data_IF_037099032338
#
_entry.id   IF_037099032338
#
_cell.length_a   1.000
_cell.length_b   1.000
_cell.length_c   1.000
_cell.angle_alpha   90.00
_cell.angle_beta   90.00
_cell.angle_gamma   90.00
#
_symmetry.space_group_name_H-M   'P 1'
#
loop_
_entity.id
_entity.type
_entity.pdbx_description
1 polymer ?
#
# COMPACT_ATOMS: atom_id res chain seq x y z
N UNK A 1 -20.07 4.46 -69.99
CA UNK A 1 -20.05 3.81 -68.64
C UNK A 1 -20.90 2.96 -68.03
N UNK A 2 -20.58 1.83 -67.80
CA UNK A 2 -21.60 0.66 -67.68
C UNK A 2 -22.44 0.88 -66.11
N UNK A 3 -23.10 1.09 -66.03
CA UNK A 3 -24.42 1.37 -64.89
C UNK A 3 -23.94 0.00 -63.53
N UNK A 4 -23.41 -1.23 -64.03
CA UNK A 4 -23.24 -2.35 -63.05
C UNK A 4 -22.08 -1.29 -62.19
N UNK A 5 -21.30 -1.21 -62.91
CA UNK A 5 -19.62 -0.32 -62.07
C UNK A 5 -19.99 0.71 -61.04
N UNK A 6 -21.02 1.31 -61.56
CA UNK A 6 -21.58 2.49 -60.01
C UNK A 6 -21.95 1.43 -58.87
N UNK A 7 -22.69 0.52 -59.36
CA UNK A 7 -23.66 -0.24 -58.04
C UNK A 7 -22.29 -0.67 -57.44
N UNK A 8 -21.42 -1.55 -58.06
CA UNK A 8 -20.53 -2.09 -57.31
C UNK A 8 -19.55 -1.28 -56.57
N UNK A 9 -19.20 -0.11 -57.40
CA UNK A 9 -18.17 0.88 -56.09
C UNK A 9 -18.65 1.27 -55.22
N UNK A 10 -20.04 1.52 -55.44
CA UNK A 10 -21.46 2.09 -54.15
C UNK A 10 -21.13 0.77 -53.09
N UNK A 11 -21.66 -0.61 -53.68
CA UNK A 11 -21.81 -1.47 -52.55
C UNK A 11 -20.11 -1.81 -51.97
N UNK A 12 -18.88 -1.89 -52.59
CA UNK A 12 -17.51 -1.92 -52.08
C UNK A 12 -17.47 -0.41 -51.16
N UNK A 13 -17.78 0.72 -51.00
CA UNK A 13 -17.72 1.62 -50.53
C UNK A 13 -17.79 1.88 -49.35
N UNK A 14 -19.44 1.15 -49.30
CA UNK A 14 -20.56 1.25 -48.08
C UNK A 14 -19.96 -0.08 -47.05
N UNK A 15 -19.67 -1.14 -47.55
CA UNK A 15 -18.79 -2.58 -47.31
C UNK A 15 -17.61 -2.44 -46.49
N UNK A 16 -16.84 -1.24 -47.30
CA UNK A 16 -15.78 -1.06 -46.30
C UNK A 16 -15.60 -0.12 -45.60
N UNK A 17 -16.72 0.82 -45.62
CA UNK A 17 -16.78 1.62 -44.48
C UNK A 17 -17.82 1.15 -43.24
N UNK A 18 -18.35 0.41 -43.33
CA UNK A 18 -19.43 -0.25 -42.67
C UNK A 18 -18.05 -1.62 -41.55
N UNK A 19 -17.04 -2.55 -42.88
CA UNK A 19 -16.14 -2.81 -41.84
C UNK A 19 -14.81 -1.95 -41.29
N UNK A 20 -15.03 -1.13 -41.67
CA UNK A 20 -13.81 0.29 -41.02
C UNK A 20 -14.79 0.86 -39.84
N UNK A 21 -15.86 0.76 -40.24
CA UNK A 21 -16.48 1.36 -38.34
C UNK A 21 -16.57 0.43 -37.50
N UNK A 22 -17.13 -0.95 -37.66
CA UNK A 22 -16.78 -2.28 -37.15
C UNK A 22 -15.86 -2.94 -36.54
N UNK A 23 -14.52 -2.79 -37.08
CA UNK A 23 -13.16 -3.21 -36.85
C UNK A 23 -12.58 -1.79 -35.85
N UNK A 24 -13.15 -0.41 -35.93
CA UNK A 24 -13.01 0.41 -34.76
C UNK A 24 -12.93 -0.35 -33.43
N UNK A 25 -11.56 -0.43 -33.03
CA UNK A 25 -11.90 -1.15 -31.16
C UNK A 25 -12.56 0.06 -30.39
N UNK A 26 -13.92 -0.59 -29.77
CA UNK A 26 -15.05 0.55 -29.36
C UNK A 26 -14.06 0.80 -28.04
N UNK A 27 -13.94 1.66 -27.45
CA UNK A 27 -13.23 2.27 -26.57
C UNK A 27 -13.85 1.79 -25.46
N UNK A 28 -14.04 0.74 -24.26
CA UNK A 28 -15.14 0.31 -23.76
C UNK A 28 -14.33 0.07 -22.36
N UNK A 29 -14.16 1.20 -21.31
CA UNK A 29 -13.37 1.49 -20.42
C UNK A 29 -14.44 0.41 -19.32
N UNK A 30 -14.20 -0.53 -18.71
CA UNK A 30 -15.08 -1.38 -17.98
C UNK A 30 -15.10 -1.11 -16.69
N UNK A 31 -15.87 -1.61 -15.95
CA UNK A 31 -15.94 -1.64 -14.49
C UNK A 31 -13.99 -2.04 -14.17
N UNK A 32 -13.92 -3.28 -14.46
CA UNK A 32 -12.67 -3.95 -14.20
C UNK A 32 -11.17 -3.45 -14.75
N UNK A 33 -11.60 -2.02 -15.57
CA UNK A 33 -10.20 -1.60 -15.83
C UNK A 33 -9.60 -0.41 -15.04
N UNK A 34 -8.58 -0.14 -15.28
CA UNK A 34 -7.57 0.58 -14.47
C UNK A 34 -7.07 1.83 -15.30
N UNK A 35 -7.43 2.67 -14.72
CA UNK A 35 -6.94 3.80 -14.98
C UNK A 35 -5.72 4.48 -13.88
N UNK A 36 -4.79 5.02 -15.58
CA UNK A 36 -3.25 4.50 -14.62
C UNK A 36 -3.07 6.10 -14.61
N UNK A 37 -2.27 6.77 -13.59
CA UNK A 37 -1.53 8.42 -12.87
C UNK A 37 -0.58 8.39 -13.68
N UNK A 38 0.15 9.50 -13.64
CA UNK A 38 1.29 9.40 -14.12
C UNK A 38 2.48 9.41 -12.79
N UNK A 39 2.06 9.74 -11.82
CA UNK A 39 2.95 9.05 -10.35
C UNK A 39 3.20 7.87 -10.82
N UNK A 40 2.19 7.04 -11.31
CA UNK A 40 2.53 5.36 -11.02
C UNK A 40 2.91 5.09 -12.46
N UNK A 41 3.10 5.86 -13.45
CA UNK A 41 3.99 5.89 -14.73
C UNK A 41 5.02 5.76 -14.59
N UNK A 42 5.44 7.42 -14.21
CA UNK A 42 6.88 7.90 -13.41
C UNK A 42 7.65 6.94 -12.33
N UNK A 43 7.23 5.98 -11.74
CA UNK A 43 7.65 4.79 -10.79
C UNK A 43 8.26 3.69 -11.62
N UNK A 44 7.21 3.37 -12.46
CA UNK A 44 7.56 2.21 -13.48
C UNK A 44 7.32 0.58 -12.76
N UNK A 45 7.03 0.64 -12.15
CA UNK A 45 7.08 -0.96 -11.21
C UNK A 45 5.59 -1.76 -11.79
N UNK A 46 4.93 -0.52 -12.29
CA UNK A 46 3.69 -1.25 -12.80
C UNK A 46 4.01 -2.29 -14.00
N UNK A 47 4.66 -2.10 -14.27
CA UNK A 47 5.36 -2.79 -15.53
C UNK A 47 6.06 -4.17 -14.90
N UNK A 48 6.95 -4.46 -14.21
CA UNK A 48 6.71 -5.55 -13.49
C UNK A 48 5.69 -6.45 -12.60
N UNK A 49 4.81 -5.61 -12.16
CA UNK A 49 3.40 -5.66 -11.78
C UNK A 49 2.52 -6.60 -13.03
N UNK A 50 2.55 -6.01 -14.32
CA UNK A 50 2.08 -6.73 -15.16
C UNK A 50 2.61 -7.70 -15.52
N UNK A 51 3.64 -8.02 -15.78
CA UNK A 51 4.66 -9.07 -16.42
C UNK A 51 4.40 -10.23 -15.72
N UNK A 52 4.43 -10.03 -14.33
CA UNK A 52 4.44 -11.20 -12.98
C UNK A 52 2.83 -11.95 -13.39
N UNK A 53 1.78 -11.37 -14.11
CA UNK A 53 0.58 -11.50 -13.87
C UNK A 53 -0.48 -10.92 -13.05
N UNK A 54 0.09 -10.76 -11.97
CA UNK A 54 -0.60 -9.87 -10.50
C UNK A 54 -1.74 -8.94 -11.50
N UNK A 55 -1.20 -8.34 -12.39
CA UNK A 55 -2.52 -7.03 -12.83
C UNK A 55 -2.69 -7.65 -14.48
N UNK A 56 -3.75 -8.29 -14.41
CA UNK A 56 -4.20 -8.96 -15.97
C UNK A 56 -5.36 -7.97 -16.50
N UNK A 57 -5.82 -6.45 -15.85
CA UNK A 57 -6.66 -5.60 -15.74
C UNK A 57 -6.66 -4.71 -17.58
N UNK A 58 -7.03 -4.76 -18.17
CA UNK A 58 -6.91 -3.44 -18.92
C UNK A 58 -6.33 -2.14 -18.41
N UNK A 59 -5.48 -1.40 -18.84
CA UNK A 59 -4.44 -0.53 -18.47
C UNK A 59 -5.07 1.09 -19.49
N UNK A 60 -5.80 2.02 -18.69
CA UNK A 60 -6.47 3.27 -19.71
C UNK A 60 -5.77 4.48 -18.93
N UNK A 61 -4.41 4.90 -19.96
CA UNK A 61 -3.92 5.66 -19.73
C UNK A 61 -4.81 7.34 -20.42
N UNK A 62 -4.94 8.23 -19.53
CA UNK A 62 -6.15 9.33 -20.14
C UNK A 62 -4.60 10.48 -20.98
N UNK A 63 -5.06 10.88 -22.15
CA UNK A 63 -4.05 11.72 -23.03
C UNK A 63 -4.37 13.04 -21.95
N UNK A 64 -5.14 13.48 -21.02
CA UNK A 64 -4.39 14.22 -19.72
C UNK A 64 -2.98 13.93 -19.67
N UNK A 65 -2.93 12.58 -18.77
CA UNK A 65 -1.76 12.11 -18.04
C UNK A 65 -0.53 12.01 -19.37
N UNK A 66 -0.84 12.18 -20.41
CA UNK A 66 0.39 11.76 -21.70
C UNK A 66 0.80 13.57 -21.67
N UNK A 67 -0.47 14.23 -22.05
CA UNK A 67 0.03 15.53 -21.81
C UNK A 67 0.56 16.32 -20.85
N UNK A 68 0.47 15.95 -19.53
CA UNK A 68 1.05 16.23 -18.42
C UNK A 68 2.59 15.79 -18.39
N UNK A 69 3.07 14.51 -18.66
CA UNK A 69 4.49 14.07 -18.61
C UNK A 69 5.30 14.46 -19.59
N UNK A 70 4.85 14.81 -20.87
CA UNK A 70 5.06 15.71 -22.32
C UNK A 70 5.41 17.06 -21.87
N UNK A 71 4.49 17.80 -21.17
CA UNK A 71 4.54 19.44 -20.35
C UNK A 71 5.64 19.34 -19.39
N UNK A 72 6.22 18.05 -18.59
CA UNK A 72 7.22 17.78 -17.63
C UNK A 72 8.38 17.56 -18.35
N UNK A 73 8.19 16.89 -19.51
CA UNK A 73 9.60 16.64 -19.83
C UNK A 73 10.20 17.34 -20.97
N UNK A 74 8.87 18.46 -21.59
CA UNK A 74 9.87 19.75 -22.47
C UNK A 74 10.33 21.00 -21.04
N UNK A 75 9.53 21.43 -19.93
CA UNK A 75 9.60 22.50 -19.07
C UNK A 75 10.00 22.30 -18.15
N UNK A 76 10.14 21.08 -17.03
CA UNK A 76 10.76 20.92 -16.14
C UNK A 76 12.19 21.38 -16.08
N UNK A 77 12.77 21.24 -15.24
CA UNK A 77 14.29 20.74 -14.43
C UNK A 77 14.70 19.72 -14.70
N UNK A 78 15.83 19.05 -15.14
CA UNK A 78 16.61 18.14 -15.49
C UNK A 78 16.15 16.94 -14.49
N UNK A 79 16.17 16.78 -13.91
CA UNK A 79 16.18 15.36 -12.82
C UNK A 79 13.97 15.37 -13.32
N UNK A 80 13.25 16.49 -12.98
CA UNK A 80 11.66 15.97 -13.53
C UNK A 80 11.56 15.72 -14.90
N UNK A 81 12.63 16.11 -15.59
CA UNK A 81 12.29 16.04 -17.07
C UNK A 81 12.61 14.58 -17.74
N UNK A 82 13.80 13.89 -17.27
CA UNK A 82 14.32 12.55 -17.17
C UNK A 82 13.38 11.97 -16.82
N UNK A 83 12.71 12.26 -15.36
CA UNK A 83 11.80 11.32 -14.67
C UNK A 83 10.49 10.77 -15.95
N UNK A 84 10.17 12.71 -16.82
CA UNK A 84 8.65 12.23 -17.25
C UNK A 84 9.49 11.63 -18.79
N UNK A 85 10.17 11.78 -18.76
CA UNK A 85 10.72 11.37 -20.05
C UNK A 85 10.17 9.00 -19.81
N UNK A 86 11.23 9.27 -18.95
CA UNK A 86 10.79 7.75 -18.48
C UNK A 86 9.18 7.41 -18.47
N UNK A 87 8.19 7.76 -17.39
CA UNK A 87 6.67 7.68 -17.53
C UNK A 87 6.36 7.54 -18.91
N UNK A 88 6.90 8.33 -19.72
CA UNK A 88 6.60 8.09 -21.58
C UNK A 88 7.28 6.65 -22.02
N UNK A 89 7.95 6.12 -21.33
CA UNK A 89 8.80 5.05 -21.90
C UNK A 89 7.92 3.89 -21.27
N UNK A 90 7.65 3.89 -20.18
CA UNK A 90 6.56 2.96 -19.16
C UNK A 90 5.67 2.81 -19.95
N UNK A 91 5.00 3.80 -20.94
CA UNK A 91 3.34 3.57 -21.47
C UNK A 91 4.03 2.53 -22.46
N UNK A 92 5.02 3.07 -23.83
CA UNK A 92 5.53 2.01 -24.85
C UNK A 92 5.86 0.70 -24.25
N UNK A 93 6.31 0.72 -23.34
CA UNK A 93 7.01 -0.94 -22.22
C UNK A 93 5.36 -1.38 -22.19
N UNK A 94 4.85 -0.73 -21.43
CA UNK A 94 3.09 -1.35 -21.00
C UNK A 94 2.74 -2.13 -22.60
N UNK A 95 2.56 -1.31 -23.31
CA UNK A 95 1.49 -1.46 -24.75
C UNK A 95 2.38 -2.46 -25.63
N UNK A 96 3.79 -3.03 -25.38
CA UNK A 96 4.58 -4.24 -26.16
C UNK A 96 4.29 -5.54 -25.13
N UNK A 97 3.43 -5.29 -24.38
CA UNK A 97 3.14 -6.77 -23.64
C UNK A 97 1.87 -7.21 -24.05
N UNK A 98 2.02 -8.36 -24.71
CA UNK A 98 1.28 -9.17 -25.27
C UNK A 98 -0.31 -9.69 -24.28
N UNK A 99 0.47 -9.78 -22.63
CA UNK A 99 -0.70 -9.74 -21.70
C UNK A 99 -1.73 -9.13 -21.19
N UNK A 100 -1.11 -8.02 -21.99
CA UNK A 100 -2.30 -7.09 -21.23
C UNK A 100 -2.89 -5.91 -22.50
N UNK A 101 -4.11 -5.02 -22.53
CA UNK A 101 -4.47 -3.95 -23.69
C UNK A 101 -4.07 -3.17 -22.56
N UNK A 102 -3.63 -2.02 -23.47
CA UNK A 102 -3.33 -0.69 -23.07
C UNK A 102 -3.64 0.40 -23.85
N UNK A 103 -4.97 1.20 -23.09
CA UNK A 103 -5.54 1.76 -24.07
C UNK A 103 -4.77 3.24 -24.05
N UNK A 104 -4.51 4.28 -24.61
CA UNK A 104 -4.86 5.73 -24.55
C UNK A 104 -6.21 6.16 -24.71
N UNK A 105 -6.89 6.38 -23.79
CA UNK A 105 -8.09 6.94 -23.54
C UNK A 105 -8.00 8.70 -23.86
N UNK A 106 -8.60 9.05 -24.23
CA UNK A 106 -9.24 10.47 -25.40
C UNK A 106 -9.90 11.16 -24.51
N UNK A 107 -9.48 11.72 -23.05
CA UNK A 107 -10.42 12.61 -22.40
C UNK A 107 -10.83 13.64 -22.33
N UNK A 108 -10.40 14.31 -23.59
CA UNK A 108 -10.33 15.65 -23.97
C UNK A 108 -9.64 16.69 -23.33
N UNK A 109 -9.76 17.81 -23.27
CA UNK A 109 -9.35 19.16 -22.14
C UNK A 109 -9.51 18.68 -21.09
N UNK A 110 -8.08 19.48 -20.18
CA UNK A 110 -7.80 19.21 -18.77
C UNK A 110 -8.88 20.00 -18.12
N UNK A 111 -10.01 19.65 -17.57
CA UNK A 111 -10.88 20.92 -16.22
C UNK A 111 -10.13 21.64 -15.23
N UNK A 112 -11.14 22.45 -14.52
CA UNK A 112 -9.99 23.19 -14.11
C UNK A 112 -9.38 22.88 -13.01
N UNK A 113 -10.48 21.61 -12.27
CA UNK A 113 -9.00 20.96 -11.30
C UNK A 113 -8.19 19.71 -11.67
N UNK A 114 -7.83 19.76 -12.97
CA UNK A 114 -6.53 19.56 -13.26
C UNK A 114 -6.70 17.88 -13.76
N UNK A 115 -5.51 17.29 -14.21
CA UNK A 115 -5.61 15.56 -14.31
C UNK A 115 -6.19 15.16 -12.97
N UNK A 116 -5.91 15.14 -11.88
CA UNK A 116 -6.26 14.62 -10.50
C UNK A 116 -7.82 14.19 -10.74
N UNK A 117 -8.61 15.55 -11.07
CA UNK A 117 -10.00 15.84 -10.85
C UNK A 117 -10.70 14.78 -12.05
N UNK A 118 -10.01 14.84 -13.18
CA UNK A 118 -10.39 14.36 -14.17
C UNK A 118 -9.93 12.48 -14.43
N UNK A 119 -9.01 12.60 -13.46
CA UNK A 119 -8.77 10.66 -13.26
C UNK A 119 -10.09 9.87 -12.30
N UNK A 120 -10.57 10.87 -11.48
CA UNK A 120 -11.28 10.65 -10.20
C UNK A 120 -12.76 10.10 -11.58
N UNK A 121 -12.99 11.72 -12.48
CA UNK A 121 -14.06 11.82 -13.06
C UNK A 121 -14.24 10.02 -13.84
N UNK A 122 -13.21 9.62 -14.50
CA UNK A 122 -12.98 8.65 -15.34
C UNK A 122 -13.84 7.67 -14.67
N UNK A 123 -12.37 7.38 -13.76
CA UNK A 123 -13.02 6.33 -12.57
C UNK A 123 -14.00 6.06 -12.06
N UNK A 124 -14.83 6.96 -11.77
CA UNK A 124 -16.63 6.98 -11.02
C UNK A 124 -17.05 6.79 -12.50
N UNK A 125 -17.08 7.41 -13.72
CA UNK A 125 -17.97 7.05 -14.94
C UNK A 125 -17.78 5.41 -15.32
N UNK A 126 -17.05 4.79 -14.94
CA UNK A 126 -16.95 3.82 -15.64
C UNK A 126 -16.96 2.62 -14.56
N UNK A 127 -16.68 3.08 -12.93
CA UNK A 127 -16.43 1.81 -12.41
C UNK A 127 -15.21 1.46 -11.90
N UNK A 128 -14.31 2.20 -13.04
CA UNK A 128 -12.84 1.78 -13.05
C UNK A 128 -11.70 1.92 -11.79
N UNK A 129 -11.12 1.14 -11.83
CA UNK A 129 -9.93 1.13 -10.46
C UNK A 129 -8.91 2.37 -11.10
N UNK A 130 -8.21 3.33 -10.00
CA UNK A 130 -7.64 4.20 -10.06
C UNK A 130 -5.86 3.27 -9.50
N UNK A 131 -4.86 3.53 -10.80
CA UNK A 131 -3.41 3.30 -10.39
C UNK A 131 -2.90 4.38 -10.07
N UNK A 132 -2.60 4.66 -8.87
CA UNK A 132 -1.76 5.97 -7.97
C UNK A 132 -0.84 6.02 -7.23
N UNK A 133 0.36 6.29 -7.20
CA UNK A 133 1.41 6.16 -6.43
C UNK A 133 1.45 7.31 -5.40
N UNK A 134 0.19 8.62 -6.05
CA UNK A 134 0.31 9.60 -5.09
C UNK A 134 -0.42 9.10 -3.72
N UNK A 135 0.08 10.09 -2.69
CA UNK A 135 -0.72 9.89 -1.28
C UNK A 135 -2.24 10.65 -1.51
N UNK A 136 -2.18 12.01 -1.97
CA UNK A 136 -3.23 12.64 -1.62
C UNK A 136 -4.23 12.08 -2.37
N UNK A 137 -4.03 11.79 -4.01
CA UNK A 137 -4.94 11.18 -4.37
C UNK A 137 -5.56 10.03 -4.54
N UNK A 138 -4.94 9.11 -3.84
CA UNK A 138 -5.08 7.46 -2.90
C UNK A 138 -6.14 8.23 -2.07
N UNK A 139 -5.78 9.07 -1.34
CA UNK A 139 -7.06 9.27 0.41
C UNK A 139 -7.88 9.98 -0.66
N UNK A 140 -8.30 10.79 -1.64
CA UNK A 140 -9.49 11.38 -2.16
C UNK A 140 -10.08 10.17 -2.78
N UNK A 141 -9.86 9.58 -3.90
CA UNK A 141 -10.31 8.47 -4.55
C UNK A 141 -10.92 7.84 -3.51
N UNK A 142 -10.64 6.82 -2.52
CA UNK A 142 -11.20 6.18 -1.38
C UNK A 142 -12.05 6.48 -0.85
N UNK A 143 -12.55 8.00 -0.73
CA UNK A 143 -13.56 8.88 -0.04
C UNK A 143 -14.90 8.77 -1.16
N UNK A 144 -14.14 9.06 -2.37
CA UNK A 144 -14.86 8.99 -3.31
C UNK A 144 -15.21 7.69 -3.79
N UNK A 145 -15.53 6.72 -3.00
CA UNK A 145 -15.59 4.73 -3.34
C UNK A 145 -15.01 4.30 -4.40
N UNK A 146 -13.76 4.93 -5.26
CA UNK A 146 -12.91 4.16 -6.06
C UNK A 146 -11.97 3.07 -5.32
N UNK A 147 -11.75 1.98 -6.22
CA UNK A 147 -10.26 1.25 -5.61
C UNK A 147 -9.56 1.66 -6.30
N UNK A 148 -8.57 1.84 -5.41
CA UNK A 148 -6.87 2.10 -5.98
C UNK A 148 -5.92 1.02 -5.67
N UNK A 149 -4.96 1.13 -6.79
CA UNK A 149 -4.21 -0.24 -7.29
C UNK A 149 -2.75 0.88 -6.96
N UNK A 150 -2.24 0.43 -5.65
CA UNK A 150 -1.49 1.11 -5.18
C UNK A 150 -0.07 0.35 -4.93
N UNK A 151 0.87 0.62 -5.67
CA UNK A 151 2.53 -0.24 -5.60
C UNK A 151 3.07 -0.50 -4.58
N UNK A 152 2.90 0.87 -3.45
CA UNK A 152 3.25 1.13 -2.43
C UNK A 152 2.78 -0.06 -1.36
N UNK A 153 1.33 0.44 -1.21
CA UNK A 153 0.51 -1.11 -0.55
C UNK A 153 1.02 -2.64 -0.96
N UNK A 154 1.11 -2.45 -2.55
CA UNK A 154 0.94 -4.00 -2.67
C UNK A 154 2.69 -4.51 -2.26
N UNK A 155 3.87 -3.95 -2.65
CA UNK A 155 5.02 -4.16 -1.93
C UNK A 155 5.14 -4.29 -0.59
N UNK A 156 4.25 -3.45 0.41
CA UNK A 156 4.10 -3.71 1.93
C UNK A 156 3.47 -4.63 2.51
N UNK A 157 2.22 -5.02 1.65
CA UNK A 157 1.48 -6.57 1.68
C UNK A 157 2.55 -7.72 1.08
N UNK A 158 3.31 -7.56 0.64
CA UNK A 158 4.40 -8.74 -0.04
C UNK A 158 5.25 -8.90 0.97
N UNK A 159 5.70 -8.05 1.76
CA UNK A 159 7.03 -8.45 2.86
C UNK A 159 6.77 -9.56 3.44
N UNK A 160 7.91 -10.60 3.55
CA UNK A 160 7.80 -12.16 4.68
C UNK A 160 7.09 -11.80 5.70
N UNK A 161 6.41 -12.34 5.64
CA UNK A 161 5.98 -12.88 7.33
C UNK A 161 6.41 -14.26 7.66
N UNK A 162 7.44 -13.65 9.04
CA UNK A 162 8.02 -14.33 9.94
C UNK A 162 7.06 -15.13 10.54
N UNK A 163 7.17 -16.16 10.54
CA UNK A 163 6.12 -17.44 11.12
C UNK A 163 6.70 -17.63 12.74
N UNK A 164 6.16 -17.99 13.62
CA UNK A 164 6.41 -18.20 14.96
C UNK A 164 7.30 -19.87 14.80
N UNK A 165 8.83 -20.14 15.14
CA UNK A 165 9.21 -21.16 14.85
C UNK A 165 10.05 -21.21 13.64
N UNK A 166 10.21 -20.23 12.92
CA UNK A 166 11.47 -19.82 11.96
C UNK A 166 12.57 -19.36 12.69
N UNK A 167 14.07 -19.83 12.12
CA UNK A 167 15.27 -19.75 12.52
C UNK A 167 15.48 -18.51 12.03
N UNK A 168 16.04 -17.53 12.56
CA UNK A 168 16.50 -16.11 11.98
C UNK A 168 18.52 -16.10 11.98
N UNK A 169 18.97 -15.70 11.31
CA UNK A 169 20.29 -15.23 11.91
C UNK A 169 20.21 -13.21 12.09
N UNK A 170 20.10 -12.98 13.51
CA UNK A 170 20.08 -11.51 13.54
C UNK A 170 21.50 -11.27 14.75
N UNK A 171 21.81 -9.71 14.32
CA UNK A 171 22.83 -9.39 14.97
C UNK A 171 22.51 -8.51 15.74
N UNK A 172 22.66 -8.48 17.20
CA UNK A 172 22.28 -7.64 18.18
C UNK A 172 23.26 -6.76 18.36
N UNK A 173 22.54 -5.29 18.40
CA UNK A 173 23.19 -4.04 17.86
C UNK A 173 23.26 -3.35 19.57
N UNK A 174 22.09 -3.57 20.35
CA UNK A 174 22.20 -3.33 21.35
C UNK A 174 21.38 -4.06 22.36
N UNK A 175 21.27 -3.50 23.66
CA UNK A 175 20.53 -3.98 25.19
C UNK A 175 19.30 -3.96 25.03
N UNK A 176 18.22 -4.68 25.21
CA UNK A 176 16.98 -4.35 25.06
C UNK A 176 16.28 -3.91 26.66
N UNK A 177 15.34 -3.41 26.40
CA UNK A 177 14.46 -3.39 27.65
C UNK A 177 14.07 -3.67 28.70
N UNK A 178 13.91 -5.42 28.88
CA UNK A 178 14.36 -6.09 29.48
C UNK A 178 15.98 -6.61 29.89
N UNK A 179 16.12 -6.49 30.91
CA UNK A 179 17.53 -6.71 31.90
C UNK A 179 18.47 -8.02 30.78
N UNK A 180 17.62 -8.66 30.58
CA UNK A 180 18.60 -10.00 29.74
C UNK A 180 17.92 -9.95 28.07
N UNK A 181 17.82 -8.51 27.57
CA UNK A 181 17.29 -8.65 26.07
C UNK A 181 18.22 -8.10 25.33
N UNK A 182 18.16 -8.80 24.15
CA UNK A 182 19.44 -8.18 23.27
C UNK A 182 18.37 -7.37 21.76
N UNK A 183 18.16 -6.59 21.51
CA UNK A 183 17.89 -6.28 20.34
C UNK A 183 18.59 -5.98 18.97
N UNK A 184 18.51 -6.60 17.66
CA UNK A 184 18.62 -6.33 16.68
C UNK A 184 17.20 -5.62 15.67
N UNK A 185 17.75 -5.93 14.15
CA UNK A 185 17.31 -5.24 13.06
C UNK A 185 17.05 -6.71 12.00
N UNK A 186 16.05 -6.41 11.43
CA UNK A 186 16.31 -7.06 10.30
C UNK A 186 16.29 -6.19 8.81
N UNK A 187 16.97 -6.72 7.56
CA UNK A 187 17.12 -6.06 6.44
C UNK A 187 15.93 -4.75 6.22
N UNK A 188 14.28 -5.73 6.42
CA UNK A 188 13.45 -4.67 6.49
C UNK A 188 12.39 -3.67 7.26
N UNK A 189 13.72 -3.75 8.29
CA UNK A 189 13.77 -2.58 9.71
C UNK A 189 12.78 -3.25 10.45
N UNK A 190 12.57 -4.68 10.93
CA UNK A 190 11.34 -4.84 11.89
C UNK A 190 12.69 -5.02 12.57
N UNK A 191 12.10 -4.44 14.18
CA UNK A 191 12.94 -4.91 15.02
C UNK A 191 12.86 -6.23 15.63
N UNK A 192 14.05 -6.56 16.11
CA UNK A 192 14.36 -8.02 16.51
C UNK A 192 14.38 -8.04 18.15
N UNK A 193 13.77 -8.23 19.22
CA UNK A 193 13.73 -8.48 20.36
C UNK A 193 14.02 -9.90 20.83
N UNK A 194 15.83 -10.08 21.48
CA UNK A 194 15.67 -11.46 21.35
C UNK A 194 16.19 -11.51 22.85
N UNK A 195 15.08 -12.62 23.77
CA UNK A 195 15.68 -12.82 24.80
C UNK A 195 17.23 -14.01 25.36
N UNK A 196 17.57 -13.24 26.48
CA UNK A 196 18.86 -14.16 26.88
C UNK A 196 20.19 -13.34 25.82
N UNK A 197 19.78 -12.85 25.02
CA UNK A 197 20.97 -12.23 23.61
C UNK A 197 21.43 -10.87 24.84
N UNK A 198 21.90 -10.36 25.66
CA UNK A 198 22.53 -9.32 26.38
C UNK A 198 23.52 -9.85 25.97
N UNK A 199 24.25 -10.48 26.30
CA UNK A 199 25.45 -10.92 26.46
C UNK A 199 26.15 -11.27 24.79
N UNK A 200 25.07 -11.04 23.52
CA UNK A 200 25.67 -11.53 22.67
C UNK A 200 25.81 -9.95 21.85
N UNK A 201 25.65 -8.88 22.44
CA UNK A 201 26.05 -7.54 21.90
C UNK A 201 27.21 -7.38 20.94
N UNK A 202 26.96 -7.12 19.74
CA UNK A 202 28.16 -6.87 19.04
C UNK A 202 28.42 -8.45 17.89
N UNK A 203 26.99 -9.04 18.13
CA UNK A 203 27.81 -10.56 17.43
C UNK A 203 26.33 -10.75 16.55
N UNK A 204 26.32 -11.38 15.62
CA UNK A 204 25.04 -12.06 15.10
C UNK A 204 24.84 -13.93 15.18
N UNK A 205 23.73 -13.97 15.98
CA UNK A 205 23.36 -15.29 16.84
C UNK A 205 21.60 -16.16 15.39
N UNK A 206 21.91 -17.08 15.91
CA UNK A 206 20.82 -17.13 15.37
C UNK A 206 19.12 -17.71 16.49
N UNK A 207 18.54 -17.57 16.22
CA UNK A 207 17.09 -17.04 16.93
C UNK A 207 15.89 -17.71 16.41
N UNK A 208 15.38 -18.34 17.10
CA UNK A 208 14.00 -18.88 16.88
C UNK A 208 12.79 -17.57 16.60
N UNK A 209 11.83 -17.35 16.19
CA UNK A 209 10.66 -16.35 15.90
C UNK A 209 9.83 -17.03 16.71
N UNK A 210 9.43 -16.03 18.15
CA UNK A 210 8.46 -16.78 18.46
C UNK A 210 6.91 -15.62 18.74
N UNK A 211 6.73 -14.79 18.64
CA UNK A 211 5.59 -13.79 18.19
C UNK A 211 6.45 -12.82 17.48
N UNK A 212 4.87 -12.08 16.30
CA UNK A 212 5.16 -10.96 16.29
C UNK A 212 4.27 -9.69 16.60
N UNK A 213 4.44 -8.34 16.72
CA UNK A 213 3.81 -7.81 17.38
C UNK A 213 3.69 -6.67 16.50
N UNK A 214 2.61 -6.35 15.65
CA UNK A 214 2.79 -4.62 15.60
C UNK A 214 2.15 -3.48 15.96
N UNK A 215 3.21 -2.62 16.11
CA UNK A 215 3.27 -1.51 16.84
C UNK A 215 3.29 0.04 16.10
N UNK A 216 2.99 1.36 17.19
CA UNK A 216 2.52 2.53 16.29
C UNK A 216 3.92 2.94 15.68
N UNK A 217 5.34 2.59 16.27
CA UNK A 217 6.35 2.63 15.27
C UNK A 217 7.06 1.42 14.48
N UNK A 218 6.06 0.68 13.64
CA UNK A 218 6.50 -0.27 13.13
C UNK A 218 6.03 -2.19 13.93
N UNK A 219 7.30 -2.70 13.03
CA UNK A 219 7.03 -4.01 13.10
C UNK A 219 8.00 -4.41 14.01
N UNK A 220 7.54 -5.43 15.20
CA UNK A 220 8.47 -5.62 16.27
C UNK A 220 8.29 -7.49 16.17
N UNK A 221 9.68 -8.14 16.09
CA UNK A 221 9.65 -9.45 16.42
C UNK A 221 10.44 -10.00 17.42
N UNK A 222 9.43 -10.81 18.37
CA UNK A 222 9.86 -11.55 19.74
C UNK A 222 10.70 -12.69 19.32
N UNK A 223 11.97 -13.08 19.54
CA UNK A 223 13.23 -14.43 19.92
C UNK A 223 13.56 -14.41 20.65
N UNK A 224 13.58 -16.36 20.21
CA UNK A 224 14.80 -16.66 21.63
C UNK A 224 15.80 -17.12 20.93
N UNK A 225 17.15 -17.66 21.43
CA UNK A 225 18.01 -18.29 21.14
C UNK A 225 17.61 -19.54 20.77
N UNK A 226 18.51 -20.31 19.76
CA UNK A 226 18.31 -21.59 19.33
C UNK A 226 19.29 -22.04 20.16
N UNK A 227 19.28 -22.48 21.05
CA UNK A 227 19.88 -23.54 21.97
C UNK A 227 19.61 -22.80 23.53
N UNK A 228 19.45 -23.90 24.26
CA UNK A 228 19.12 -23.70 25.38
C UNK A 228 18.76 -22.49 26.55
N UNK A 229 17.71 -21.68 25.69
CA UNK A 229 17.43 -20.27 26.31
C UNK A 229 15.86 -20.39 26.63
N UNK A 230 14.93 -21.26 27.73
CA UNK A 230 14.15 -20.29 28.47
C UNK A 230 13.13 -19.01 27.96
N UNK A 231 12.11 -18.96 27.78
CA UNK A 231 12.34 -17.55 27.98
C UNK A 231 11.39 -17.19 28.94
N UNK A 232 11.52 -15.90 29.67
CA UNK A 232 11.27 -15.87 30.83
C UNK A 232 10.41 -14.47 30.30
N UNK A 233 9.49 -14.11 30.59
CA UNK A 233 8.10 -13.38 30.42
C UNK A 233 8.48 -12.14 31.81
N UNK A 234 9.24 -11.13 32.02
CA UNK A 234 9.24 -10.28 32.73
C UNK A 234 8.49 -8.94 32.15
N UNK A 235 7.49 -9.51 31.27
CA UNK A 235 6.42 -8.10 30.73
C UNK A 235 5.87 -7.86 32.76
N UNK A 236 5.35 -6.63 33.06
CA UNK A 236 4.95 -6.63 34.20
C UNK A 236 2.95 -7.08 33.49
N UNK A 237 2.94 -7.90 34.24
CA UNK A 237 1.46 -8.82 34.26
C UNK A 237 0.23 -6.98 34.74
N UNK A 238 0.23 -6.38 33.84
CA UNK A 238 -1.19 -5.59 34.02
C UNK A 238 -2.45 -6.56 34.85
N UNK A 239 -2.78 -6.40 36.43
CA UNK A 239 -3.49 -6.84 36.45
C UNK A 239 -4.89 -7.26 36.06
N UNK A 240 -5.63 -8.10 35.61
CA UNK A 240 -6.55 -8.57 35.06
C UNK A 240 -7.52 -8.52 36.14
N UNK A 241 -8.79 -7.32 35.88
CA UNK A 241 -9.81 -7.40 36.88
C UNK A 241 -10.46 -8.86 37.33
N UNK A 242 -10.47 -8.78 38.40
CA UNK A 242 -10.87 -10.08 39.50
C UNK A 242 -12.45 -9.71 39.44
N UNK A 243 -13.25 -10.05 39.03
CA UNK A 243 -14.75 -10.02 38.62
C UNK A 243 -15.05 -10.59 40.35
N UNK A 244 -15.60 -10.04 41.06
CA UNK A 244 -16.02 -10.07 42.68
C UNK A 244 -16.43 -10.99 42.77
N UNK A 245 -16.42 -11.94 43.80
CA UNK A 245 -16.94 -13.35 43.42
C UNK A 245 -17.67 -12.87 45.35
N UNK A 246 -18.54 -12.73 45.60
CA UNK A 246 -19.19 -11.85 46.39
C UNK A 246 -18.82 -13.15 47.74
N UNK A 247 -18.07 -12.45 48.66
CA UNK A 247 -18.19 -13.63 50.20
C UNK A 247 -18.47 -12.24 50.86
N UNK A 248 -19.49 -13.25 52.28
CA UNK A 248 -19.93 -12.48 53.15
C UNK A 248 -19.40 -11.50 54.25
N UNK A 249 -19.90 -10.86 54.67
CA UNK A 249 -19.04 -10.13 55.98
C UNK A 249 -18.69 -10.75 57.50
N UNK A 250 -17.37 -10.55 56.99
CA UNK A 250 -16.94 -10.44 58.67
C UNK A 250 -16.40 -9.20 59.47
N UNK A 251 -17.23 -8.68 60.29
CA UNK A 251 -17.00 -8.06 60.98
C UNK A 251 -15.41 -7.27 61.80
N UNK A 252 -14.97 -6.79 61.76
CA UNK A 252 -13.63 -6.12 62.57
C UNK A 252 -13.48 -4.39 62.13
N UNK A 253 -14.11 -3.53 63.32
CA UNK A 253 -13.88 -2.12 63.44
C UNK A 253 -12.53 -2.16 63.86
N UNK A 254 -11.27 -0.96 63.08
CA UNK A 254 -10.46 -0.52 63.26
C UNK A 254 -10.53 1.05 62.90
N UNK A 255 -10.48 2.44 63.42
CA UNK A 255 -10.04 3.24 63.31
C UNK A 255 -8.77 4.00 62.34
N UNK A 256 -8.96 4.54 61.50
CA UNK A 256 -7.93 5.45 61.16
C UNK A 256 -8.27 7.00 60.96
N UNK A 257 -7.43 7.65 61.43
CA UNK A 257 -7.51 8.83 61.53
C UNK A 257 -7.56 9.61 60.02
N UNK A 258 -8.26 10.46 59.72
CA UNK A 258 -8.29 11.65 58.31
C UNK A 258 -7.17 12.21 58.47
N UNK A 259 -6.52 12.06 57.03
CA UNK A 259 -5.23 13.16 57.20
C UNK A 259 -5.38 14.25 55.96
N UNK A 260 -4.84 15.49 56.15
CA UNK A 260 -5.06 16.48 55.66
C UNK A 260 -5.23 16.69 54.12
N UNK A 261 -5.27 15.87 53.60
CA UNK A 261 -5.47 15.33 51.90
C UNK A 261 -6.91 15.23 52.01
N UNK A 262 -7.49 14.27 52.51
CA UNK A 262 -9.27 14.35 52.71
C UNK A 262 -9.61 15.65 53.04
N UNK A 263 -9.17 16.79 53.52
CA UNK A 263 -10.26 18.00 53.71
C UNK A 263 -9.88 18.63 52.29
N UNK A 264 -9.02 18.54 51.27
CA UNK A 264 -9.31 19.10 50.32
C UNK A 264 -9.58 18.97 49.56
N UNK A 265 -9.61 17.66 48.94
CA UNK A 265 -10.69 16.97 48.25
C UNK A 265 -12.33 17.65 48.42
N UNK A 266 -12.82 18.09 49.50
CA UNK A 266 -14.46 17.92 49.67
C UNK A 266 -14.47 19.50 49.86
N UNK A 267 -12.91 20.42 49.24
CA UNK A 267 -13.63 21.89 49.10
C UNK A 267 -13.38 22.10 47.73
N UNK A 268 -13.27 21.38 47.00
CA UNK A 268 -13.04 21.25 45.23
C UNK A 268 -14.30 20.57 44.50
N UNK A 269 -15.20 19.71 45.44
CA UNK A 269 -16.61 19.77 44.92
C UNK A 269 -17.39 20.31 45.00
N UNK A 270 -17.58 21.92 45.45
CA UNK A 270 -18.38 22.80 45.70
C UNK A 270 -18.83 23.62 44.83
#
# INVERSE_FOLDING_TARGET
MDPLYFIGALIAAETTYLTYIAVRPRTTITKGSIVVDTSALIDGRIVSIVRSGFVSARLIVPSSVVRELQYMADKADHDKRERARYGLDVIQTLQSIDTIDVEIYDDGETHAGGVDEQLIIIAKKFGARLCTTDYNLNKVARVESIDVVNVNELAHALRPMHLPGETLTVAIVQQGQGSDQGVGYLDDGTMVVVGGARRAIGEAITVEAVRVLQTEAGRMLFAKRTGNGEWRDNTPKKKSDQQPTIKKPQNNRNYRKKTHEDTMIELANK
#
